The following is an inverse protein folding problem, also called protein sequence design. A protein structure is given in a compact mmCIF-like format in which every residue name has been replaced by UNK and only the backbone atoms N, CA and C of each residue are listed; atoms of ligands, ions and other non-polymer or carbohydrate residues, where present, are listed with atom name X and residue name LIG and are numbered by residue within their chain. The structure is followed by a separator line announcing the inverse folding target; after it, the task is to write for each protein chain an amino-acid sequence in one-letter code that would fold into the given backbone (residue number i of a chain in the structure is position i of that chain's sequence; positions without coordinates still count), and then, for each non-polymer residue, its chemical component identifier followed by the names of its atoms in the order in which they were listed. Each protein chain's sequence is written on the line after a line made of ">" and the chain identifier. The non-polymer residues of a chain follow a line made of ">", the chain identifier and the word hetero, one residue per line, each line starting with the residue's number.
data_IF_951478502490
#
_entry.id   IF_951478502490
#
_cell.length_a   1.000
_cell.length_b   1.000
_cell.length_c   1.000
_cell.angle_alpha   90.00
_cell.angle_beta   90.00
_cell.angle_gamma   90.00
#
_symmetry.space_group_name_H-M   'P 1'
#
loop_
_entity.id
_entity.type
_entity.pdbx_description
1 polymer ?
#
# COMPACT_ATOMS: atom_id res chain seq x y z
N UNK A 1 -3.94 -11.53 -9.79
CA UNK A 1 -2.74 -11.11 -9.33
C UNK A 1 -1.31 -10.82 -9.89
N UNK A 2 -0.98 -11.88 -10.94
CA UNK A 2 0.21 -12.10 -11.24
C UNK A 2 0.60 -10.78 -11.78
N UNK A 3 0.30 -10.05 -12.28
CA UNK A 3 0.75 -8.86 -12.85
C UNK A 3 1.35 -7.84 -11.66
N UNK A 4 0.65 -7.98 -11.07
CA UNK A 4 0.72 -6.80 -9.99
C UNK A 4 2.35 -7.83 -8.74
N UNK A 5 2.10 -9.12 -8.59
CA UNK A 5 2.82 -9.98 -8.26
C UNK A 5 4.22 -9.80 -8.79
N UNK A 6 4.24 -9.67 -10.59
CA UNK A 6 5.39 -9.55 -11.57
C UNK A 6 6.17 -7.99 -10.91
N UNK A 7 5.30 -6.83 -10.54
CA UNK A 7 5.82 -5.75 -10.67
C UNK A 7 5.71 -5.57 -8.91
N UNK A 8 5.87 -5.87 -8.41
CA UNK A 8 6.28 -6.37 -6.94
C UNK A 8 8.09 -6.97 -6.89
N UNK A 9 8.05 -8.02 -7.73
CA UNK A 9 9.01 -8.57 -7.83
C UNK A 9 10.71 -7.86 -8.43
N UNK A 10 9.98 -7.02 -9.03
CA UNK A 10 10.91 -5.43 -10.23
C UNK A 10 11.05 -4.66 -9.05
N UNK A 11 10.85 -5.06 -7.86
CA UNK A 11 10.76 -3.76 -7.12
C UNK A 11 9.85 -2.72 -6.66
N UNK A 12 8.73 -2.58 -8.01
CA UNK A 12 7.93 -1.42 -7.32
C UNK A 12 7.43 -1.76 -6.50
N UNK A 13 6.53 -0.71 -5.70
CA UNK A 13 5.40 -0.28 -4.74
C UNK A 13 4.13 -0.78 -4.71
N UNK A 14 3.38 -1.24 -4.34
CA UNK A 14 2.10 -2.00 -4.78
C UNK A 14 1.49 -1.42 -3.75
N UNK A 15 -0.02 -0.79 -3.79
CA UNK A 15 -0.15 -0.10 -2.14
C UNK A 15 -1.93 -0.88 -3.25
N UNK A 16 -2.62 -1.42 -1.90
CA UNK A 16 -4.05 -1.91 -1.74
C UNK A 16 -4.90 -0.73 -1.64
N UNK A 17 -6.01 -0.77 -2.64
CA UNK A 17 -7.04 1.13 -1.37
C UNK A 17 -8.25 0.00 -2.20
N UNK A 18 -9.16 1.04 -1.73
CA UNK A 18 -10.47 0.45 -2.26
C UNK A 18 -11.84 1.57 -2.91
N UNK A 19 -12.29 0.99 -3.87
CA UNK A 19 -13.51 2.49 -4.35
C UNK A 19 -14.72 2.23 -3.75
N UNK A 20 -15.09 2.14 -2.61
CA UNK A 20 -16.26 1.58 -1.82
C UNK A 20 -16.47 2.95 -1.59
N UNK A 21 -15.66 4.05 -0.98
CA UNK A 21 -15.63 5.70 -0.47
C UNK A 21 -15.26 5.18 0.75
N UNK A 22 -16.30 3.95 1.76
CA UNK A 22 -15.85 4.16 3.11
C UNK A 22 -15.56 2.90 3.25
N UNK A 23 -15.15 2.10 4.92
CA UNK A 23 -14.44 1.25 5.24
C UNK A 23 -12.97 1.48 5.11
N UNK A 24 -11.83 0.19 5.77
CA UNK A 24 -10.75 -0.17 5.90
C UNK A 24 -10.16 -1.41 4.88
N UNK A 25 -9.13 -1.43 4.07
CA UNK A 25 -8.75 -2.43 3.65
C UNK A 25 -7.90 -3.23 4.62
N UNK A 26 -7.97 -4.20 5.28
CA UNK A 26 -7.34 -4.94 6.31
C UNK A 26 -5.83 -5.59 5.66
N UNK A 27 -5.44 -5.34 6.64
CA UNK A 27 -4.17 -6.20 6.27
C UNK A 27 -4.07 -7.56 6.55
N UNK A 28 -4.08 -8.23 5.50
CA UNK A 28 -4.23 -10.17 5.80
C UNK A 28 -3.19 -10.39 6.14
N UNK A 29 -2.89 -11.70 6.22
CA UNK A 29 -1.89 -12.37 6.45
C UNK A 29 -1.17 -12.63 4.97
N UNK A 30 -1.80 -12.82 3.98
CA UNK A 30 -1.81 -13.15 2.64
C UNK A 30 -0.95 -11.97 2.08
N UNK A 31 -1.54 -10.83 2.67
CA UNK A 31 -1.29 -9.50 1.69
C UNK A 31 0.15 -9.30 2.28
N UNK A 32 0.40 -9.49 3.51
CA UNK A 32 2.01 -9.28 4.42
C UNK A 32 2.90 -10.63 3.12
N UNK A 33 2.36 -11.27 3.28
CA UNK A 33 3.29 -12.62 2.62
C UNK A 33 3.39 -12.31 1.36
N UNK A 34 2.37 -11.93 0.39
CA UNK A 34 2.88 -11.55 -0.80
C UNK A 34 4.05 -9.79 -1.31
N UNK A 35 3.78 -9.40 0.16
CA UNK A 35 4.65 -8.32 0.45
C UNK A 35 4.11 -6.74 -0.01
N UNK A 36 2.58 -6.78 -0.11
CA UNK A 36 2.05 -5.81 -0.65
C UNK A 36 1.61 -4.81 0.68
N UNK A 37 1.43 -3.34 0.51
CA UNK A 37 1.15 -2.65 1.26
C UNK A 37 -0.57 -2.12 1.27
N UNK A 38 -1.44 -2.23 2.40
CA UNK A 38 -2.58 -1.50 2.27
C UNK A 38 -2.98 -0.57 3.22
N UNK A 39 -3.71 0.74 2.21
CA UNK A 39 -3.90 1.85 2.45
C UNK A 39 -4.89 2.38 3.60
N UNK A 40 -5.03 1.04 4.42
CA UNK A 40 -6.33 1.07 5.44
C UNK A 40 -7.26 1.37 4.92
N UNK A 41 -7.91 3.20 5.50
CA UNK A 41 -9.12 3.36 5.51
C UNK A 41 -9.04 4.60 4.53
N UNK A 42 -7.94 5.18 3.77
CA UNK A 42 -7.65 6.15 2.81
C UNK A 42 -8.17 5.92 1.37
N UNK A 43 -8.57 6.70 0.81
CA UNK A 43 -9.08 6.41 -0.87
C UNK A 43 -7.55 6.02 -1.50
N UNK A 44 -8.32 5.95 -3.11
CA UNK A 44 -7.08 5.64 -3.80
C UNK A 44 -6.41 6.81 -3.82
N UNK A 45 -6.94 8.01 -4.22
CA UNK A 45 -6.44 9.12 -4.80
C UNK A 45 -5.64 9.98 -3.11
N UNK A 46 -5.69 9.43 -1.71
CA UNK A 46 -5.35 10.01 -0.70
C UNK A 46 -3.93 9.16 -0.62
N UNK A 47 -4.19 7.96 -0.80
CA UNK A 47 -3.12 6.73 -0.64
C UNK A 47 -2.09 7.09 -1.74
N UNK A 48 -2.67 7.42 -2.81
CA UNK A 48 -1.23 7.96 -3.96
C UNK A 48 -0.39 8.89 -3.50
N UNK A 49 -1.28 10.21 -2.92
CA UNK A 49 -0.14 11.17 -2.33
C UNK A 49 0.48 10.91 -1.66
N UNK A 50 0.28 10.19 -0.41
CA UNK A 50 0.92 9.41 1.08
C UNK A 50 2.21 8.73 -0.04
N UNK A 51 1.94 7.83 -0.99
CA UNK A 51 2.46 7.10 -1.34
C UNK A 51 4.27 7.69 -2.18
N UNK A 52 3.38 8.84 -2.55
CA UNK A 52 4.53 9.82 -3.35
C UNK A 52 4.96 10.71 -2.39
N UNK A 53 4.87 11.22 -0.95
CA UNK A 53 5.63 11.36 0.15
C UNK A 53 6.72 10.34 0.88
N UNK A 54 6.08 9.34 1.16
CA UNK A 54 6.73 8.56 1.54
C UNK A 54 8.24 7.65 0.82
N UNK A 55 7.50 7.77 -0.17
CA UNK A 55 8.76 7.11 -1.36
C UNK A 55 9.91 8.24 -1.48
N UNK A 56 9.57 9.35 -1.12
CA UNK A 56 10.14 10.63 -1.05
C UNK A 56 11.37 10.34 0.21
N UNK A 57 10.87 9.49 1.36
CA UNK A 57 11.50 9.92 2.45
C UNK A 57 12.14 8.61 2.45
N UNK A 58 11.15 7.40 2.53
CA UNK A 58 11.96 6.07 2.46
C UNK A 58 11.65 4.86 1.23
N UNK A 59 12.36 4.30 0.97
CA UNK A 59 11.91 2.81 0.55
C UNK A 59 11.67 1.42 1.06
N UNK A 60 11.21 1.92 2.02
CA UNK A 60 11.13 0.46 3.46
C UNK A 60 9.58 0.11 3.26
N UNK A 61 9.00 -1.16 3.05
CA UNK A 61 8.04 -1.38 2.91
C UNK A 61 7.17 -1.13 3.89
N UNK A 62 7.74 -1.58 5.79
CA UNK A 62 7.23 -1.11 6.64
C UNK A 62 7.34 -0.12 6.90
N UNK A 63 7.68 0.76 6.54
CA UNK A 63 7.75 2.11 6.98
C UNK A 63 6.67 2.55 6.71
N UNK A 64 6.65 2.68 4.93
CA UNK A 64 5.48 2.94 4.21
C UNK A 64 3.84 2.68 4.80
N UNK A 65 4.25 1.36 5.40
CA UNK A 65 3.00 0.45 5.86
C UNK A 65 2.09 1.36 7.02
N UNK A 66 3.22 1.55 7.56
CA UNK A 66 3.13 2.42 9.21
C UNK A 66 2.43 4.04 8.95
N UNK A 67 3.04 4.37 7.62
CA UNK A 67 2.69 5.89 7.26
C UNK A 67 0.96 5.57 7.02
N UNK A 68 0.53 4.48 6.32
CA UNK A 68 -0.52 4.37 5.26
C UNK A 68 -1.49 4.21 7.07
N UNK A 69 -0.78 3.61 7.99
CA UNK A 69 -1.98 3.36 9.21
C UNK A 69 -2.06 4.19 10.19
N UNK A 70 -0.95 5.25 9.80
CA UNK A 70 -1.27 6.35 11.16
C UNK A 70 -1.72 7.78 10.34
N UNK A 71 -1.49 7.79 8.79
CA UNK A 71 -1.89 9.45 8.64
C UNK A 71 -2.93 8.78 7.24
#
# INVERSE_FOLDING_TARGET
>A
MDALKSARESGVKVVIATHTGNGRVMNTRRFQEDGYIVADNLSPKKARILLMLGLFTTNVSSEIQRMMSLY
#
